data_IF_090307468241
#
_entry.id   IF_090307468241
#
_cell.length_a   1.000
_cell.length_b   1.000
_cell.length_c   1.000
_cell.angle_alpha   90.00
_cell.angle_beta   90.00
_cell.angle_gamma   90.00
#
_symmetry.space_group_name_H-M   'P 1'
#
loop_
_entity.id
_entity.type
_entity.pdbx_description
1 polymer ?
#
# COMPACT_ATOMS: atom_id res chain seq x y z
N UNK A 1 -22.27 -25.70 14.37
CA UNK A 1 -22.43 -23.88 14.52
C UNK A 1 -21.29 -23.44 14.98
N UNK A 2 -20.83 -23.55 16.03
CA UNK A 2 -18.80 -22.99 16.82
C UNK A 2 -18.63 -22.32 15.22
N UNK A 3 -18.07 -23.44 14.14
CA UNK A 3 -17.04 -23.31 12.97
C UNK A 3 -18.21 -21.90 12.00
N UNK A 4 -19.50 -22.24 11.75
CA UNK A 4 -20.18 -20.96 11.01
C UNK A 4 -20.19 -19.85 11.36
N UNK A 5 -20.27 -19.65 12.92
CA UNK A 5 -20.23 -18.22 13.23
C UNK A 5 -18.66 -17.67 13.50
N UNK A 6 -17.50 -18.68 13.70
CA UNK A 6 -16.43 -18.19 13.49
C UNK A 6 -15.61 -17.27 11.85
N UNK A 7 -16.70 -17.90 11.02
CA UNK A 7 -16.44 -17.96 9.53
C UNK A 7 -16.99 -17.00 9.01
N UNK A 8 -18.24 -16.41 9.63
CA UNK A 8 -19.06 -15.06 9.31
C UNK A 8 -18.47 -14.26 10.35
N UNK A 9 -17.67 -14.36 11.40
CA UNK A 9 -17.14 -13.07 11.94
C UNK A 9 -15.76 -12.67 11.11
N UNK A 10 -14.96 -13.88 10.62
CA UNK A 10 -13.89 -13.82 9.99
C UNK A 10 -13.93 -12.85 8.54
N UNK A 11 -15.27 -13.21 7.66
CA UNK A 11 -15.59 -12.23 6.82
C UNK A 11 -15.91 -10.64 7.20
N UNK A 12 -16.33 -10.35 7.79
CA UNK A 12 -16.56 -8.95 8.42
C UNK A 12 -14.82 -9.19 8.61
N UNK A 13 -14.24 -9.55 9.62
CA UNK A 13 -12.71 -9.23 9.62
C UNK A 13 -11.75 -8.67 8.38
N UNK A 14 -12.12 -9.56 7.68
CA UNK A 14 -11.07 -9.09 6.16
C UNK A 14 -10.59 -7.88 5.83
N UNK A 15 -12.12 -6.96 4.97
CA UNK A 15 -12.45 -5.82 5.22
C UNK A 15 -12.06 -5.18 6.08
N UNK A 16 -11.91 -5.51 7.57
CA UNK A 16 -11.21 -3.89 8.18
C UNK A 16 -10.01 -4.16 8.37
N UNK A 17 -9.00 -5.28 8.36
CA UNK A 17 -7.75 -5.83 8.25
C UNK A 17 -7.06 -5.01 7.17
N UNK A 18 -8.22 -5.20 5.67
CA UNK A 18 -7.86 -4.33 4.60
C UNK A 18 -7.68 -2.89 4.58
N UNK A 19 -8.37 -2.48 5.01
CA UNK A 19 -8.61 -1.20 5.35
C UNK A 19 -7.71 -0.46 6.07
N UNK A 20 -6.81 -1.37 7.37
CA UNK A 20 -5.92 -0.77 7.55
C UNK A 20 -4.48 -1.03 7.21
N UNK A 21 -4.45 -2.40 6.77
CA UNK A 21 -3.46 -2.29 5.18
C UNK A 21 -2.85 -1.30 4.49
N UNK A 22 -4.25 -0.90 4.12
CA UNK A 22 -4.09 0.25 3.06
C UNK A 22 -3.97 1.42 3.58
N UNK A 23 -3.98 1.70 4.94
CA UNK A 23 -3.06 2.71 5.30
C UNK A 23 -2.14 3.05 5.36
N UNK A 24 -1.26 1.62 6.21
CA UNK A 24 0.12 1.44 6.26
C UNK A 24 0.89 1.42 5.18
N UNK A 25 0.58 0.80 4.02
CA UNK A 25 0.52 0.73 2.73
C UNK A 25 0.42 2.51 1.72
N UNK A 26 -0.02 3.45 2.32
CA UNK A 26 0.01 4.67 1.80
C UNK A 26 1.09 5.15 2.40
N UNK A 27 0.83 5.14 3.95
CA UNK A 27 2.33 5.72 4.58
C UNK A 27 3.51 5.49 4.26
N UNK A 28 3.53 4.18 4.19
CA UNK A 28 5.16 3.33 3.41
C UNK A 28 5.19 4.28 2.18
N UNK A 29 4.46 4.39 1.35
CA UNK A 29 4.78 5.61 -0.05
C UNK A 29 4.60 7.07 0.14
N UNK A 30 4.45 7.74 1.29
CA UNK A 30 4.93 8.59 1.57
C UNK A 30 6.24 8.79 2.46
N UNK A 31 6.40 7.52 3.20
CA UNK A 31 8.19 7.84 4.11
C UNK A 31 9.06 7.28 2.57
N UNK A 32 8.83 6.70 1.30
CA UNK A 32 9.32 6.77 0.27
C UNK A 32 9.75 7.53 -0.75
N UNK A 33 8.66 8.51 -0.94
CA UNK A 33 8.43 9.53 -1.26
C UNK A 33 9.49 10.67 -0.95
N UNK A 34 9.21 10.90 0.47
CA UNK A 34 10.29 11.87 1.23
C UNK A 34 11.81 11.00 0.90
N UNK A 35 11.97 9.83 1.29
CA UNK A 35 13.13 9.21 1.39
C UNK A 35 14.11 9.17 -0.42
N UNK A 36 13.00 9.25 -1.37
CA UNK A 36 13.53 9.09 -2.77
C UNK A 36 13.97 10.66 -2.88
N UNK A 37 13.68 12.21 -2.26
CA UNK A 37 13.78 12.88 -2.69
C UNK A 37 14.96 13.99 -1.86
N UNK A 38 15.30 13.10 -0.71
CA UNK A 38 16.49 13.96 0.47
C UNK A 38 17.58 12.61 0.21
N UNK A 39 17.95 12.10 -0.47
CA UNK A 39 18.58 10.51 -0.95
C UNK A 39 19.39 11.56 -2.22
N UNK A 40 20.79 11.45 -2.13
CA UNK A 40 21.06 11.88 -3.15
C UNK A 40 22.29 10.73 -3.65
N UNK A 41 22.09 10.15 -5.10
CA UNK A 41 22.96 8.62 -5.40
C UNK A 41 23.15 9.04 -7.14
N UNK A 42 24.50 9.05 -7.62
CA UNK A 42 24.99 8.99 -8.85
C UNK A 42 25.08 10.51 -9.15
N UNK A 43 25.28 11.31 -8.41
CA UNK A 43 25.22 12.57 -8.15
C UNK A 43 24.03 14.01 -8.67
N UNK A 44 22.89 13.23 -8.67
CA UNK A 44 21.51 13.57 -8.64
C UNK A 44 20.73 12.87 -7.26
N UNK A 45 19.57 13.52 -7.00
CA UNK A 45 18.00 13.33 -6.30
C UNK A 45 18.03 11.58 -6.33
N UNK A 46 17.64 10.65 -5.63
CA UNK A 46 17.28 9.53 -6.29
C UNK A 46 16.08 8.81 -6.64
N UNK A 47 15.25 9.78 -6.70
CA UNK A 47 13.73 10.49 -7.31
C UNK A 47 14.31 10.50 -8.71
N UNK A 48 15.05 11.02 -9.21
CA UNK A 48 15.80 10.94 -10.98
C UNK A 48 16.01 9.62 -11.52
N UNK A 49 15.97 8.60 -10.71
CA UNK A 49 16.73 7.46 -11.37
C UNK A 49 14.82 6.73 -11.99
N UNK A 50 14.80 6.18 -13.25
CA UNK A 50 14.01 5.70 -13.64
C UNK A 50 13.44 4.70 -13.40
N UNK A 51 14.24 3.70 -12.49
CA UNK A 51 13.57 2.51 -11.58
C UNK A 51 13.29 2.51 -10.09
N UNK A 52 13.33 4.09 -9.70
CA UNK A 52 12.53 4.31 -8.32
C UNK A 52 11.53 4.97 -8.97
N UNK A 53 11.46 5.91 -10.14
CA UNK A 53 10.14 6.13 -10.47
C UNK A 53 9.24 4.73 -11.04
N UNK A 54 9.55 3.93 -11.49
CA UNK A 54 8.69 2.71 -12.09
C UNK A 54 8.55 1.90 -10.74
N UNK A 55 9.23 1.66 -9.60
CA UNK A 55 8.82 1.13 -7.72
C UNK A 55 7.68 1.85 -7.60
N UNK A 56 7.87 3.49 -7.12
CA UNK A 56 7.03 4.12 -6.99
C UNK A 56 5.34 4.00 -7.91
N UNK A 57 5.87 4.10 -8.97
CA UNK A 57 4.27 3.94 -9.41
C UNK A 57 3.71 2.90 -9.42
N UNK A 58 4.24 1.72 -9.79
CA UNK A 58 3.75 0.27 -8.63
C UNK A 58 3.34 0.17 -7.28
N UNK A 59 3.83 0.95 -6.69
CA UNK A 59 3.23 0.88 -5.07
C UNK A 59 1.67 2.35 -5.41
N UNK A 60 1.78 2.80 -6.05
CA UNK A 60 0.76 3.76 -6.46
C UNK A 60 -0.43 2.72 -6.65
N UNK A 61 -0.13 2.17 -7.80
CA UNK A 61 -1.55 1.47 -8.90
C UNK A 61 -1.84 0.25 -7.60
N UNK A 62 -1.08 -0.29 -6.86
CA UNK A 62 -1.28 -1.63 -6.29
C UNK A 62 -2.06 -1.05 -5.02
N UNK A 63 -1.86 0.33 -4.40
CA UNK A 63 -2.71 0.65 -3.46
C UNK A 63 -4.16 1.10 -3.81
N UNK A 64 -3.88 2.11 -4.81
CA UNK A 64 -5.36 2.01 -5.55
C UNK A 64 -6.33 1.66 -5.58
N UNK A 65 -6.02 0.41 -6.41
CA UNK A 65 -6.44 -1.02 -6.92
C UNK A 65 -7.08 -1.90 -5.48
N UNK A 66 -6.03 -1.98 -4.44
CA UNK A 66 -6.40 -2.83 -3.12
C UNK A 66 -7.68 -1.72 -2.73
N UNK A 67 -7.46 -0.19 -2.49
CA UNK A 67 -8.33 0.52 -1.57
C UNK A 67 -9.26 0.35 -2.57
N UNK A 68 -9.48 0.71 -3.90
CA UNK A 68 -10.66 0.83 -4.31
C UNK A 68 -11.70 -1.65 -4.31
N UNK A 69 -10.83 -2.37 -4.08
CA UNK A 69 -11.13 -3.49 -3.94
C UNK A 69 -11.83 -3.82 -2.57
N UNK A 70 -11.32 -3.27 -1.67
CA UNK A 70 -11.76 -2.94 -0.20
C UNK A 70 -12.82 -2.26 -0.06
N UNK A 71 -12.99 -1.30 -1.02
CA UNK A 71 -14.24 -0.47 -0.76
C UNK A 71 -15.34 -0.59 -1.30
N UNK A 72 -15.38 -1.68 -2.49
CA UNK A 72 -15.98 -3.16 -2.83
C UNK A 72 -16.68 -4.13 -2.00
N UNK A 73 -15.95 -4.59 -0.91
CA UNK A 73 -16.16 -5.88 0.09
C UNK A 73 -16.90 -5.68 0.79
#
# INVERSE_FOLDING_TARGET
>A
EGFKMAMATLDIFRSTVGAVAIVFARHALDEALERVKSRKMFGSPMSNLKLIQAKLGDMSLDIDASALLIYRA
#
